data_IF_915327422027
#
_entry.id   IF_915327422027
#
_cell.length_a   1.000
_cell.length_b   1.000
_cell.length_c   1.000
_cell.angle_alpha   90.00
_cell.angle_beta   90.00
_cell.angle_gamma   90.00
#
_symmetry.space_group_name_H-M   'P 1'
#
loop_
_entity.id
_entity.type
_entity.pdbx_description
1 polymer ?
#
# COMPACT_ATOMS: atom_id res chain seq x y z
N UNK A 1 -15.22 16.13 -15.98
CA UNK A 1 -13.35 15.91 -15.39
C UNK A 1 -13.97 15.10 -13.87
N UNK A 2 -13.51 14.10 -13.52
CA UNK A 2 -13.76 13.87 -11.75
C UNK A 2 -12.57 14.48 -11.17
N UNK A 3 -12.91 15.46 -10.23
CA UNK A 3 -11.74 16.33 -9.31
C UNK A 3 -10.79 15.01 -8.73
N UNK A 4 -9.72 15.15 -8.30
CA UNK A 4 -9.03 14.05 -7.53
C UNK A 4 -9.84 13.80 -6.01
N UNK A 5 -10.19 14.66 -5.23
CA UNK A 5 -10.48 14.49 -4.17
C UNK A 5 -12.29 13.60 -4.85
N UNK A 6 -12.88 13.65 -5.10
CA UNK A 6 -14.08 12.95 -5.41
C UNK A 6 -13.62 11.24 -5.97
N UNK A 7 -12.38 10.76 -6.71
CA UNK A 7 -11.55 9.69 -6.61
C UNK A 7 -10.94 9.15 -5.52
N UNK A 8 -10.41 9.95 -4.57
CA UNK A 8 -9.98 9.99 -3.36
C UNK A 8 -10.81 9.07 -2.32
N UNK A 9 -12.07 9.34 -2.41
CA UNK A 9 -13.15 9.91 -1.33
C UNK A 9 -13.56 8.19 -2.22
N UNK A 10 -13.86 8.14 -2.99
CA UNK A 10 -14.99 6.90 -3.84
C UNK A 10 -14.19 5.72 -3.42
N UNK A 11 -12.07 5.79 -3.95
CA UNK A 11 -11.87 4.67 -3.32
C UNK A 11 -11.89 4.51 -1.54
N UNK A 12 -11.73 5.54 -0.85
CA UNK A 12 -12.07 5.03 0.56
C UNK A 12 -13.23 4.71 0.72
N UNK A 13 -14.70 4.94 0.28
CA UNK A 13 -15.92 4.45 0.20
C UNK A 13 -15.89 2.84 0.39
N UNK A 14 -15.11 2.48 -1.49
CA UNK A 14 -15.60 1.50 -1.65
C UNK A 14 -14.11 0.26 -0.98
N UNK A 15 -13.14 0.98 -0.01
CA UNK A 15 -12.29 0.29 1.00
C UNK A 15 -12.94 0.17 1.80
N UNK A 16 -13.99 1.01 2.39
CA UNK A 16 -14.41 0.26 3.84
C UNK A 16 -15.65 -1.09 3.33
N UNK A 17 -16.52 -0.68 1.86
CA UNK A 17 -17.36 -1.56 1.74
C UNK A 17 -16.98 -3.07 1.77
N UNK A 18 -15.40 -3.46 0.98
CA UNK A 18 -14.74 -3.99 1.15
C UNK A 18 -14.45 -4.60 2.40
N UNK A 19 -13.88 -4.05 3.41
CA UNK A 19 -13.33 -4.23 4.56
C UNK A 19 -15.00 -5.10 5.15
N UNK A 20 -15.85 -4.30 5.09
CA UNK A 20 -16.82 -4.46 5.69
C UNK A 20 -17.58 -6.09 5.35
N UNK A 21 -17.32 -6.30 4.86
CA UNK A 21 -17.91 -7.18 3.41
C UNK A 21 -16.62 -8.32 3.97
N UNK A 22 -15.43 -8.79 4.34
CA UNK A 22 -14.44 -9.63 4.94
C UNK A 22 -14.66 -9.63 6.16
N UNK A 23 -15.23 -8.57 7.14
CA UNK A 23 -15.97 -8.84 8.78
C UNK A 23 -16.79 -9.45 8.20
N UNK A 24 -17.74 -9.27 7.62
CA UNK A 24 -19.14 -10.01 7.67
C UNK A 24 -18.45 -11.81 7.38
N UNK A 25 -17.71 -12.18 6.34
CA UNK A 25 -17.56 -13.47 6.06
C UNK A 25 -16.42 -14.12 7.01
N UNK A 26 -16.02 -13.18 8.58
CA UNK A 26 -15.41 -13.43 9.16
C UNK A 26 -15.92 -13.78 10.08
N UNK A 27 -17.18 -13.49 10.82
CA UNK A 27 -18.26 -13.17 11.62
C UNK A 27 -19.13 -15.10 11.49
N UNK A 28 -19.02 -14.92 10.20
CA UNK A 28 -19.82 -16.29 9.19
C UNK A 28 -18.98 -17.63 9.58
N UNK A 29 -17.67 -17.39 9.46
CA UNK A 29 -16.66 -18.41 9.16
C UNK A 29 -15.17 -18.09 10.38
N UNK A 30 -15.43 -17.67 11.38
CA UNK A 30 -13.90 -16.85 12.45
C UNK A 30 -12.93 -17.75 12.42
N UNK A 31 -13.10 -19.38 11.72
CA UNK A 31 -11.49 -20.06 11.52
C UNK A 31 -10.64 -19.53 10.31
N UNK A 32 -11.29 -18.73 9.69
CA UNK A 32 -10.05 -17.81 8.73
C UNK A 32 -9.31 -16.65 9.57
N UNK A 33 -8.97 -16.83 10.04
CA UNK A 33 -8.01 -15.43 10.48
C UNK A 33 -7.57 -14.38 9.82
N UNK A 34 -7.02 -15.44 8.92
CA UNK A 34 -6.48 -14.43 7.61
C UNK A 34 -7.14 -13.38 6.73
N UNK A 35 -8.54 -13.69 7.19
CA UNK A 35 -9.35 -12.48 6.17
C UNK A 35 -9.88 -11.14 7.30
N UNK A 36 -9.20 -11.51 8.61
CA UNK A 36 -9.47 -10.19 9.87
C UNK A 36 -8.36 -9.71 9.48
N UNK A 37 -7.37 -10.42 9.23
CA UNK A 37 -5.57 -9.46 8.80
C UNK A 37 -6.00 -8.85 7.74
N UNK A 38 -6.49 -9.31 6.29
CA UNK A 38 -7.00 -8.72 5.24
C UNK A 38 -7.49 -7.37 5.34
N UNK A 39 -8.73 -7.59 6.16
CA UNK A 39 -9.72 -6.20 6.46
C UNK A 39 -8.92 -5.17 7.52
N UNK A 40 -8.48 -5.59 8.31
CA UNK A 40 -7.48 -4.62 9.15
C UNK A 40 -6.21 -4.44 8.02
N UNK A 41 -5.52 -4.47 6.98
CA UNK A 41 -5.01 -4.16 6.09
C UNK A 41 -5.17 -2.75 5.43
N UNK A 42 -6.85 -3.38 4.72
CA UNK A 42 -7.81 -2.44 3.95
C UNK A 42 -7.98 -1.34 4.34
N UNK A 43 -8.27 -1.68 5.70
CA UNK A 43 -9.17 -0.30 6.92
C UNK A 43 -7.56 0.78 6.79
N UNK A 44 -6.27 0.32 7.28
CA UNK A 44 -4.91 0.71 7.57
C UNK A 44 -4.93 2.02 6.14
N UNK A 45 -5.42 1.24 4.96
CA UNK A 45 -5.34 1.82 3.62
C UNK A 45 -5.93 2.91 3.21
N UNK A 46 -7.25 2.74 4.17
CA UNK A 46 -8.56 3.40 4.21
C UNK A 46 -7.74 4.63 4.62
N UNK A 47 -7.33 4.95 5.81
CA UNK A 47 -7.23 5.20 6.96
C UNK A 47 -6.05 6.61 5.82
N UNK A 48 -4.89 5.80 5.32
CA UNK A 48 -4.10 6.44 4.41
C UNK A 48 -4.61 7.32 3.40
N UNK A 49 -5.50 6.76 2.65
CA UNK A 49 -6.07 8.10 1.45
C UNK A 49 -6.78 9.11 2.25
N UNK A 50 -7.57 8.65 3.55
CA UNK A 50 -8.36 10.10 3.75
C UNK A 50 -7.10 10.75 4.52
N UNK A 51 -6.03 10.80 5.43
CA UNK A 51 -5.23 11.31 5.92
C UNK A 51 -4.45 12.11 4.51
N UNK A 52 -3.73 11.30 3.47
CA UNK A 52 -2.92 11.81 2.00
C UNK A 52 -4.14 12.95 1.30
N UNK A 53 -5.47 13.10 1.20
CA UNK A 53 -6.14 13.60 0.93
C UNK A 53 -6.29 15.03 1.85
N UNK A 54 -5.93 15.03 3.17
CA UNK A 54 -5.77 16.35 3.97
C UNK A 54 -4.48 16.44 3.89
N UNK A 55 -3.86 15.69 3.52
CA UNK A 55 -1.99 16.25 3.60
C UNK A 55 -2.05 16.92 2.02
N UNK A 56 -2.87 16.41 0.92
CA UNK A 56 -2.88 17.23 -0.19
C UNK A 56 -3.40 19.21 -0.25
N UNK A 57 -4.20 19.25 1.11
CA UNK A 57 -4.86 20.20 1.66
C UNK A 57 -3.75 21.12 2.15
N UNK A 58 -3.41 20.56 3.13
CA UNK A 58 -2.55 20.94 4.33
C UNK A 58 -1.71 20.68 4.58
N UNK A 59 -0.03 20.95 3.53
CA UNK A 59 0.78 19.71 3.37
C UNK A 59 1.52 20.53 5.15
N UNK A 60 1.58 19.25 5.83
CA UNK A 60 2.56 19.13 6.75
C UNK A 60 3.60 18.35 7.20
N UNK A 61 4.58 18.41 7.65
CA UNK A 61 5.73 17.18 7.50
C UNK A 61 5.32 16.17 8.50
N UNK A 62 4.80 16.66 9.97
CA UNK A 62 4.52 15.14 10.29
C UNK A 62 3.22 14.31 9.83
N UNK A 63 1.88 14.74 9.20
CA UNK A 63 1.18 14.44 7.99
C UNK A 63 1.84 13.44 7.11
N UNK A 64 3.11 14.30 6.19
CA UNK A 64 3.44 13.38 5.50
C UNK A 64 4.21 11.85 5.94
N UNK A 65 5.00 11.72 7.22
CA UNK A 65 5.22 10.59 7.61
C UNK A 65 4.11 9.91 7.96
N UNK A 66 3.10 10.31 8.75
CA UNK A 66 1.92 9.05 9.19
C UNK A 66 1.77 8.27 7.91
N UNK A 67 1.15 9.66 6.62
CA UNK A 67 1.01 8.82 5.59
C UNK A 67 1.53 7.89 4.63
N UNK A 68 2.88 7.83 4.43
CA UNK A 68 3.61 7.16 4.38
C UNK A 68 4.11 5.81 5.20
N UNK A 69 4.11 6.18 6.47
CA UNK A 69 3.99 4.91 7.71
C UNK A 69 2.82 4.05 7.12
N UNK A 70 1.37 5.17 7.41
CA UNK A 70 0.45 3.70 6.99
C UNK A 70 0.26 2.80 5.82
N UNK A 71 0.80 3.70 4.51
CA UNK A 71 0.62 3.37 3.11
C UNK A 71 1.68 1.61 3.22
N UNK A 72 2.56 1.79 3.87
CA UNK A 72 3.95 0.91 3.90
C UNK A 72 3.43 0.16 5.27
N UNK A 73 2.65 0.25 6.09
CA UNK A 73 2.33 -1.14 7.05
C UNK A 73 0.26 -1.58 6.51
N UNK A 74 -0.02 -0.79 5.56
CA UNK A 74 -1.53 -1.34 5.12
C UNK A 74 -1.07 -2.50 4.23
N UNK A 75 -0.01 -1.93 3.41
CA UNK A 75 0.53 -3.43 2.78
C UNK A 75 1.49 -4.62 3.07
N UNK A 76 2.34 -4.38 4.18
CA UNK A 76 2.84 -4.72 5.20
C UNK A 76 1.67 -6.17 5.69
N UNK A 77 0.57 -5.01 6.07
CA UNK A 77 -0.37 -6.50 6.86
C UNK A 77 -1.24 -7.48 5.74
N UNK A 78 -1.20 -6.53 4.74
CA UNK A 78 -2.04 -7.53 3.46
C UNK A 78 -0.96 -8.63 3.05
N UNK A 79 0.56 -8.39 3.25
CA UNK A 79 1.19 -9.16 2.66
C UNK A 79 1.52 -10.24 3.34
N UNK A 80 1.57 -10.00 4.80
CA UNK A 80 1.46 -10.94 5.97
C UNK A 80 0.51 -12.11 6.02
N UNK A 81 -1.00 -11.44 5.28
CA UNK A 81 -2.01 -12.48 5.49
C UNK A 81 -2.11 -13.12 4.05
N UNK A 82 -1.39 -12.99 2.94
CA UNK A 82 -0.75 -13.54 2.42
C UNK A 82 0.01 -14.80 2.23
N UNK A 83 0.94 -14.08 3.17
CA UNK A 83 2.02 -15.12 3.54
C UNK A 83 1.51 -16.35 4.44
N UNK A 84 0.33 -15.90 5.65
CA UNK A 84 -0.76 -17.09 6.08
C UNK A 84 -1.35 -17.98 5.71
N UNK A 85 -2.45 -17.11 4.67
CA UNK A 85 -3.12 -17.63 3.46
C UNK A 85 -2.28 -18.97 2.54
N UNK A 86 -1.30 -19.17 2.56
CA UNK A 86 -0.40 -19.81 1.45
C UNK A 86 0.78 -20.19 1.98
N UNK A 87 0.51 -20.54 3.56
CA UNK A 87 1.60 -21.26 4.66
C UNK A 87 3.09 -20.81 4.61
N UNK A 88 3.36 -20.09 3.72
CA UNK A 88 4.68 -19.88 3.48
C UNK A 88 5.72 -19.60 4.85
N UNK A 89 6.47 -19.99 5.40
CA UNK A 89 7.46 -19.59 6.45
C UNK A 89 8.10 -18.40 5.98
N UNK A 90 8.37 -17.80 6.77
CA UNK A 90 9.51 -16.66 6.56
C UNK A 90 9.13 -14.84 7.05
N UNK A 91 7.92 -14.91 7.61
CA UNK A 91 7.08 -13.18 7.97
C UNK A 91 8.59 -12.46 8.27
N UNK A 92 9.39 -12.78 9.14
CA UNK A 92 10.40 -11.83 9.24
C UNK A 92 11.28 -11.58 8.41
N UNK A 93 11.29 -11.95 6.96
CA UNK A 93 11.67 -11.79 5.94
C UNK A 93 11.60 -10.21 4.86
N UNK A 94 10.19 -10.70 5.28
CA UNK A 94 9.22 -9.70 4.52
C UNK A 94 8.71 -7.98 5.98
N UNK A 95 8.74 -8.58 6.86
CA UNK A 95 8.97 -7.59 7.76
C UNK A 95 10.01 -6.73 8.38
N UNK A 96 11.01 -7.23 8.33
CA UNK A 96 12.76 -6.95 8.62
C UNK A 96 12.95 -5.38 7.61
N UNK A 97 12.60 -5.84 5.82
CA UNK A 97 12.72 -4.91 5.47
C UNK A 97 12.21 -3.89 5.07
N UNK A 98 10.92 -3.89 5.33
CA UNK A 98 9.71 -2.79 5.50
C UNK A 98 9.51 -2.22 6.73
N UNK A 99 10.18 -2.24 8.00
CA UNK A 99 10.72 -1.80 9.19
C UNK A 99 11.45 -1.28 9.19
N UNK A 100 12.63 -1.52 8.16
CA UNK A 100 13.82 -1.14 7.82
C UNK A 100 13.78 0.23 7.05
N UNK A 101 12.56 -0.03 5.74
CA UNK A 101 12.44 0.74 5.06
C UNK A 101 11.75 2.06 6.03
N UNK A 102 10.56 2.00 6.79
CA UNK A 102 9.66 2.34 7.44
C UNK A 102 10.78 3.21 8.08
N UNK A 103 11.90 3.24 8.48
CA UNK A 103 12.86 3.98 9.55
C UNK A 103 13.20 4.47 8.70
N UNK A 104 13.56 4.54 7.85
CA UNK A 104 14.91 5.33 6.59
C UNK A 104 14.33 6.08 6.36
N UNK A 105 12.43 6.13 5.89
CA UNK A 105 11.60 7.21 5.62
C UNK A 105 11.54 8.05 6.31
N UNK A 106 11.00 7.74 7.62
CA UNK A 106 10.95 8.84 9.27
C UNK A 106 12.45 9.44 8.96
N UNK A 107 13.36 8.34 8.75
CA UNK A 107 14.78 9.49 9.30
C UNK A 107 14.94 10.30 8.35
N UNK A 108 14.68 10.49 6.52
CA UNK A 108 14.82 11.03 5.62
C UNK A 108 13.73 12.24 5.34
N UNK A 109 12.63 12.05 5.86
CA UNK A 109 11.94 13.29 6.04
C UNK A 109 11.72 14.04 7.40
N UNK A 110 12.41 13.47 8.52
CA UNK A 110 12.78 14.26 9.60
C UNK A 110 13.88 15.35 9.62
N UNK A 111 14.73 14.95 8.17
CA UNK A 111 15.80 16.09 7.34
C UNK A 111 15.29 17.02 5.76
N UNK A 112 13.98 17.09 6.26
CA UNK A 112 13.47 17.70 5.38
C UNK A 112 13.55 17.37 3.41
N UNK A 113 13.91 15.79 3.43
CA UNK A 113 14.14 15.14 1.93
C UNK A 113 13.00 14.44 2.22
N UNK A 114 11.89 14.97 1.75
CA UNK A 114 10.53 14.10 1.63
C UNK A 114 10.24 13.23 0.38
N UNK A 115 10.73 13.79 -0.52
CA UNK A 115 11.00 12.99 -1.74
C UNK A 115 11.67 11.69 -1.84
N UNK A 116 12.62 12.08 -1.22
CA UNK A 116 13.33 10.52 -1.08
C UNK A 116 12.26 9.59 -0.13
N UNK A 117 11.87 10.19 0.77
CA UNK A 117 10.47 9.46 1.58
C UNK A 117 9.50 8.77 0.74
N UNK A 118 8.83 9.79 -0.09
CA UNK A 118 8.14 8.97 -1.00
C UNK A 118 8.82 7.66 -1.90
N UNK A 119 9.95 8.33 -2.51
CA UNK A 119 10.29 7.09 -3.23
C UNK A 119 10.80 5.94 -2.83
N UNK A 120 11.62 5.58 -1.32
CA UNK A 120 11.38 4.92 -0.56
C UNK A 120 10.50 3.59 -0.22
N UNK A 121 9.32 4.68 -0.18
CA UNK A 121 7.95 4.55 0.28
C UNK A 121 7.27 3.37 -0.59
N UNK A 122 7.56 3.97 -2.28
CA UNK A 122 6.65 3.61 -3.32
C UNK A 122 7.71 2.33 -3.97
N UNK A 123 8.47 2.45 -3.21
CA UNK A 123 9.89 1.16 -3.86
C UNK A 123 9.90 -0.39 -3.08
N UNK A 124 9.04 0.07 -1.85
CA UNK A 124 8.94 -0.81 -0.99
C UNK A 124 7.76 -1.29 -1.24
N UNK A 125 6.27 -0.63 -1.01
CA UNK A 125 5.21 -1.36 -1.79
C UNK A 125 5.21 -1.54 -2.69
N UNK A 126 5.89 -1.67 -4.18
CA UNK A 126 6.10 -1.99 -5.52
C UNK A 126 6.81 -3.17 -5.04
N UNK A 127 7.75 -3.80 -4.10
CA UNK A 127 8.72 -4.74 -3.92
C UNK A 127 7.41 -5.83 -2.89
N UNK A 128 6.48 -5.27 -1.93
CA UNK A 128 5.59 -5.96 -1.37
C UNK A 128 4.61 -6.36 -2.41
N UNK A 129 4.17 -5.53 -2.90
CA UNK A 129 2.97 -6.20 -4.37
C UNK A 129 3.47 -6.67 -5.39
N UNK A 130 4.40 -6.58 -5.67
CA UNK A 130 5.43 -8.04 -6.47
C UNK A 130 5.46 -9.13 -5.76
N UNK A 131 6.24 -9.55 -4.47
CA UNK A 131 5.97 -10.44 -3.44
C UNK A 131 4.81 -11.23 -3.51
N UNK A 132 3.61 -10.32 -3.09
CA UNK A 132 2.32 -11.10 -3.27
C UNK A 132 1.96 -11.80 -4.11
N UNK A 133 2.02 -11.25 -5.41
CA UNK A 133 1.89 -11.04 -6.63
C UNK A 133 2.48 -12.56 -7.45
N UNK A 134 4.15 -12.63 -6.88
CA UNK A 134 4.73 -13.78 -7.16
C UNK A 134 4.31 -15.23 -6.15
N UNK A 135 4.37 -14.62 -4.82
CA UNK A 135 3.85 -15.90 -4.20
C UNK A 135 2.00 -16.79 -4.47
N UNK A 136 1.56 -15.41 -4.76
CA UNK A 136 0.40 -16.53 -5.54
C UNK A 136 0.42 -17.15 -6.58
N UNK A 137 1.35 -16.61 -7.47
CA UNK A 137 1.41 -17.25 -9.23
C UNK A 137 2.48 -18.70 -9.09
N UNK A 138 3.14 -18.39 -7.93
CA UNK A 138 4.14 -19.59 -7.68
C UNK A 138 3.46 -20.94 -7.02
N UNK A 139 2.58 -20.25 -5.96
CA UNK A 139 1.78 -21.24 -5.03
C UNK A 139 0.46 -21.27 -5.40
N UNK A 140 0.35 -21.46 -7.07
CA UNK A 140 -1.08 -21.74 -7.50
C UNK A 140 -2.06 -23.41 -7.37
N UNK A 141 -1.46 -23.81 -6.61
CA UNK A 141 -2.25 -25.12 -6.27
C UNK A 141 -3.74 -24.50 -5.46
N UNK A 142 -4.08 -24.15 -5.28
CA UNK A 142 -5.79 -24.34 -5.02
C UNK A 142 -6.56 -22.84 -5.95
N UNK A 143 -7.73 -23.20 -6.28
CA UNK A 143 -8.71 -22.17 -7.14
C UNK A 143 -7.56 -21.59 -8.19
N UNK A 144 -6.89 -21.64 -8.89
CA UNK A 144 -6.00 -21.12 -9.95
C UNK A 144 -6.89 -20.04 -10.42
N UNK A 145 -8.00 -19.64 -11.09
CA UNK A 145 -8.23 -18.37 -11.16
C UNK A 145 -8.65 -17.52 -10.26
N UNK A 146 -8.89 -17.71 -9.18
CA UNK A 146 -9.23 -16.33 -8.13
C UNK A 146 -7.60 -16.02 -7.98
N UNK A 147 -6.81 -17.30 -7.61
CA UNK A 147 -5.01 -16.46 -7.49
C UNK A 147 -4.49 -15.48 -8.72
N UNK A 148 -5.45 -16.13 -10.02
CA UNK A 148 -4.51 -14.77 -10.94
C UNK A 148 -5.37 -13.69 -10.88
N UNK A 149 -6.35 -13.87 -10.78
CA UNK A 149 -6.91 -12.32 -10.12
C UNK A 149 -6.56 -11.11 -9.52
N UNK A 150 -6.05 -12.23 -8.32
CA UNK A 150 -5.27 -11.29 -7.38
C UNK A 150 -4.13 -11.09 -7.28
N UNK A 151 -3.25 -11.57 -8.31
CA UNK A 151 -1.45 -11.53 -8.95
C UNK A 151 -1.98 -10.60 -9.57
N UNK A 152 -2.68 -10.92 -10.43
CA UNK A 152 -2.69 -9.67 -11.58
C UNK A 152 -3.59 -7.99 -11.17
N UNK A 153 -4.02 -8.15 -10.48
CA UNK A 153 -4.57 -6.78 -9.47
C UNK A 153 -3.03 -6.30 -8.81
N UNK A 154 -2.64 -7.07 -8.02
CA UNK A 154 -1.36 -6.92 -7.32
C UNK A 154 -0.24 -6.32 -8.24
N UNK A 155 -0.15 -7.07 -9.40
CA UNK A 155 0.82 -6.66 -10.34
C UNK A 155 0.56 -5.28 -11.30
N UNK A 156 -1.03 -5.27 -11.24
CA UNK A 156 -1.01 -3.58 -11.80
C UNK A 156 -0.77 -2.77 -10.53
N UNK A 157 -1.16 -2.99 -9.82
CA UNK A 157 -0.84 -1.76 -8.66
C UNK A 157 1.19 -1.44 -8.27
N UNK A 158 1.45 -2.69 -8.18
CA UNK A 158 3.14 -2.85 -8.16
C UNK A 158 3.29 -1.72 -9.23
N UNK A 159 3.36 -1.63 -10.80
CA UNK A 159 3.74 -1.27 -11.63
C UNK A 159 3.12 0.41 -11.40
N UNK A 160 2.00 0.76 -11.06
CA UNK A 160 1.51 1.92 -11.05
C UNK A 160 2.64 2.60 -10.15
N UNK A 161 2.73 1.83 -9.10
CA UNK A 161 3.57 2.32 -7.64
C UNK A 161 5.19 2.27 -8.22
N UNK A 162 5.47 1.66 -9.21
CA UNK A 162 7.00 1.75 -9.39
C UNK A 162 7.05 2.68 -10.54
N UNK A 163 5.88 3.24 -11.51
CA UNK A 163 5.94 4.50 -12.26
C UNK A 163 6.00 5.72 -11.47
N UNK A 164 5.43 5.94 -9.99
CA UNK A 164 5.44 7.27 -9.50
C UNK A 164 6.88 7.29 -8.85
N UNK A 165 7.39 6.19 -8.01
CA UNK A 165 8.65 6.30 -7.71
C UNK A 165 9.66 6.15 -8.69
N UNK A 166 9.62 6.08 -10.10
CA UNK A 166 10.41 6.43 -11.38
C UNK A 166 10.25 7.76 -11.63
N UNK A 167 9.05 8.42 -11.84
CA UNK A 167 8.74 10.03 -12.13
C UNK A 167 9.39 10.58 -11.22
N UNK A 168 9.78 10.05 -10.32
CA UNK A 168 10.02 11.48 -9.12
C UNK A 168 11.68 11.20 -9.08
N UNK A 169 12.05 10.10 -9.03
CA UNK A 169 13.48 9.87 -9.79
C UNK A 169 13.94 10.86 -10.63
N UNK A 170 13.25 10.26 -11.80
CA UNK A 170 13.55 11.00 -12.96
C UNK A 170 13.29 12.94 -13.05
N UNK A 171 12.31 13.37 -12.47
CA UNK A 171 12.53 15.12 -11.99
C UNK A 171 13.54 15.27 -11.22
N UNK A 172 14.23 14.81 -10.11
CA UNK A 172 15.47 14.77 -9.56
C UNK A 172 14.65 15.94 -8.42
N UNK A 173 13.90 15.43 -7.70
CA UNK A 173 13.02 15.86 -6.48
C UNK A 173 13.34 15.76 -5.39
N UNK A 174 14.35 15.94 -4.99
CA UNK A 174 14.54 15.31 -3.64
C UNK A 174 13.90 15.76 -2.25
N UNK A 175 13.26 17.02 -2.68
CA UNK A 175 12.59 17.76 -1.54
C UNK A 175 11.10 18.25 -1.82
N UNK A 176 10.46 17.74 -1.64
CA UNK A 176 8.64 17.96 -1.84
C UNK A 176 8.15 18.54 -0.64
N UNK A 177 8.21 20.03 -0.60
CA UNK A 177 7.47 20.80 0.32
C UNK A 177 5.29 20.56 0.15
N UNK A 178 5.13 19.98 -1.01
CA UNK A 178 3.88 19.64 -1.09
C UNK A 178 3.53 18.29 -2.14
N UNK A 179 2.55 17.36 -1.61
CA UNK A 179 2.48 16.49 -2.61
C UNK A 179 2.65 16.34 -3.71
N UNK A 180 3.38 15.04 -4.10
CA UNK A 180 3.59 14.97 -5.49
C UNK A 180 2.08 15.01 -6.57
N UNK A 181 2.49 15.98 -7.69
CA UNK A 181 1.56 16.37 -8.57
C UNK A 181 2.08 15.68 -9.74
N UNK A 182 2.10 14.27 -10.06
CA UNK A 182 2.70 13.87 -11.25
C UNK A 182 1.41 13.20 -12.20
N UNK A 183 1.64 12.86 -13.51
CA UNK A 183 0.71 12.30 -14.60
C UNK A 183 0.57 10.42 -14.10
N UNK A 184 1.92 10.03 -13.73
CA UNK A 184 1.96 8.67 -12.84
C UNK A 184 1.34 8.58 -11.68
N UNK A 185 0.84 9.85 -10.91
CA UNK A 185 0.38 9.84 -9.44
C UNK A 185 -1.43 10.05 -9.92
N UNK A 186 -1.59 10.76 -10.99
CA UNK A 186 -3.21 10.72 -10.96
C UNK A 186 -3.72 9.54 -11.88
N UNK A 187 -2.64 8.46 -12.46
CA UNK A 187 -3.44 7.39 -12.95
C UNK A 187 -3.27 6.34 -12.06
N UNK A 188 -2.79 6.66 -10.67
CA UNK A 188 -2.49 5.76 -9.50
C UNK A 188 -3.78 5.47 -8.63
#
# INVERSE_FOLDING_TARGET
MLDFSSLLLAAALSGICLSVTMFAIWCTAPKAGFVLKVACGILVLVAHVILFWRYTKDPDPLLCQVVLALLSLGFLIICLSAMQYLGVPGYRRAVAPTLAAMAVCAAVTFVGLDGIGFVVTYATVTALLSAIGAMFWINGSHDRRILLVVSFLSGTCAVSFALCGMVLLGKGQWTLAVAPDNWAERLN
#
